data_IF_964984697121
#
_entry.id   IF_964984697121
#
_cell.length_a   1.000
_cell.length_b   1.000
_cell.length_c   1.000
_cell.angle_alpha   90.00
_cell.angle_beta   90.00
_cell.angle_gamma   90.00
#
_symmetry.space_group_name_H-M   'P 1'
#
loop_
_entity.id
_entity.type
_entity.pdbx_description
1 polymer ?
#
# COMPACT_ATOMS: atom_id res chain seq x y z
N UNK A 1 -17.04 -27.05 38.21
CA UNK A 1 -17.77 -26.90 37.03
C UNK A 1 -16.57 -27.50 36.17
N UNK A 2 -17.19 -27.95 35.11
CA UNK A 2 -16.04 -28.96 34.49
C UNK A 2 -15.55 -28.37 33.00
N UNK A 3 -14.42 -27.73 32.69
CA UNK A 3 -13.99 -27.76 31.56
C UNK A 3 -14.49 -28.36 30.45
N UNK A 4 -15.63 -27.97 29.48
CA UNK A 4 -15.88 -28.84 28.43
C UNK A 4 -14.90 -27.85 27.38
N UNK A 5 -14.10 -28.48 27.24
CA UNK A 5 -12.87 -28.25 25.95
C UNK A 5 -13.77 -28.74 24.41
N UNK A 6 -14.19 -27.56 23.90
CA UNK A 6 -15.13 -27.91 22.84
C UNK A 6 -14.24 -28.28 21.86
N UNK A 7 -14.30 -29.65 21.55
CA UNK A 7 -13.02 -30.37 20.00
C UNK A 7 -13.83 -29.78 18.97
N UNK A 8 -14.11 -28.99 18.41
CA UNK A 8 -14.32 -28.33 17.11
C UNK A 8 -13.89 -29.61 15.96
N UNK A 9 -14.85 -30.60 15.38
CA UNK A 9 -14.54 -31.54 14.62
C UNK A 9 -14.89 -30.95 12.91
N UNK A 10 -13.60 -30.65 12.74
CA UNK A 10 -13.62 -29.74 10.60
C UNK A 10 -13.66 -30.94 10.50
N UNK A 11 -14.85 -31.23 9.34
CA UNK A 11 -15.12 -32.12 8.38
C UNK A 11 -13.90 -31.39 6.88
N UNK A 12 -13.10 -32.16 6.48
CA UNK A 12 -12.55 -32.20 5.34
C UNK A 12 -13.34 -30.99 4.46
N UNK A 13 -14.85 -31.16 4.06
CA UNK A 13 -15.46 -30.25 3.33
C UNK A 13 -15.31 -29.02 4.05
N UNK A 14 -15.73 -28.92 5.44
CA UNK A 14 -15.52 -27.48 5.91
C UNK A 14 -14.33 -26.95 5.87
N UNK A 15 -13.08 -27.52 6.13
CA UNK A 15 -12.20 -27.22 5.74
C UNK A 15 -11.81 -26.50 4.11
N UNK A 16 -12.35 -26.95 3.39
CA UNK A 16 -12.23 -26.59 1.96
C UNK A 16 -12.80 -25.40 1.95
N UNK A 17 -14.09 -25.54 2.34
CA UNK A 17 -15.09 -24.05 2.39
C UNK A 17 -14.41 -22.90 3.10
N UNK A 18 -13.49 -23.13 3.90
CA UNK A 18 -12.93 -22.43 4.80
C UNK A 18 -11.70 -21.51 3.67
N UNK A 19 -11.11 -22.26 3.08
CA UNK A 19 -10.00 -22.13 2.54
C UNK A 19 -10.31 -21.32 1.26
N UNK A 20 -11.56 -21.65 0.88
CA UNK A 20 -12.14 -20.92 -0.64
C UNK A 20 -12.50 -19.89 -0.22
N UNK A 21 -13.37 -19.37 0.84
CA UNK A 21 -14.03 -18.07 1.51
C UNK A 21 -12.85 -17.48 1.90
N UNK A 22 -11.51 -17.77 2.22
CA UNK A 22 -10.15 -17.03 2.55
C UNK A 22 -9.79 -16.85 1.20
N UNK A 23 -9.98 -17.21 0.40
CA UNK A 23 -8.93 -17.25 -0.74
C UNK A 23 -10.20 -16.11 -1.82
N UNK A 24 -11.22 -16.11 -1.81
CA UNK A 24 -12.39 -15.35 -1.99
C UNK A 24 -12.02 -13.86 -0.98
N UNK A 25 -11.84 -14.16 0.09
CA UNK A 25 -12.23 -13.05 0.52
C UNK A 25 -10.45 -12.23 0.35
N UNK A 26 -9.46 -12.74 0.17
CA UNK A 26 -8.37 -12.31 -0.33
C UNK A 26 -7.82 -11.70 -1.43
N UNK A 27 -8.73 -12.53 -2.38
CA UNK A 27 -8.92 -11.86 -3.65
C UNK A 27 -9.60 -10.38 -3.79
N UNK A 28 -10.50 -10.65 -2.75
CA UNK A 28 -11.48 -9.84 -2.52
C UNK A 28 -10.88 -8.66 -2.08
N UNK A 29 -10.17 -8.72 -0.94
CA UNK A 29 -9.30 -7.49 -0.22
C UNK A 29 -8.43 -6.88 -1.34
N UNK A 30 -7.68 -7.98 -2.36
CA UNK A 30 -6.67 -7.60 -3.55
C UNK A 30 -7.01 -6.32 -4.40
N UNK A 31 -9.29 -7.06 -4.75
CA UNK A 31 -9.44 -5.95 -5.34
C UNK A 31 -10.13 -4.46 -5.20
N UNK A 32 -10.71 -4.76 -4.06
CA UNK A 32 -11.54 -4.18 -3.60
C UNK A 32 -10.62 -3.10 -2.52
N UNK A 33 -9.71 -3.39 -1.78
CA UNK A 33 -9.41 -2.48 -1.23
C UNK A 33 -8.48 -1.17 -1.71
N UNK A 34 -8.00 -1.44 -2.90
CA UNK A 34 -6.89 -0.56 -3.51
C UNK A 34 -8.24 0.30 -3.93
N UNK A 35 -9.23 -0.11 -4.72
CA UNK A 35 -10.52 0.55 -5.45
C UNK A 35 -10.70 1.71 -4.50
N UNK A 36 -11.61 1.01 -2.83
CA UNK A 36 -11.61 2.07 -2.01
C UNK A 36 -10.75 3.11 -1.20
N UNK A 37 -9.39 2.46 -1.42
CA UNK A 37 -8.67 3.63 -1.30
C UNK A 37 -8.18 5.11 -2.02
N UNK A 38 -8.37 4.32 -3.13
CA UNK A 38 -8.22 5.50 -4.48
C UNK A 38 -9.81 6.15 -4.64
N UNK A 39 -10.55 5.62 -4.60
CA UNK A 39 -11.87 6.33 -4.82
C UNK A 39 -12.24 6.76 -3.39
N UNK A 40 -11.71 6.87 -2.40
CA UNK A 40 -12.03 7.27 -1.16
C UNK A 40 -11.09 8.92 -1.20
N UNK A 41 -9.88 8.30 -1.67
CA UNK A 41 -8.43 9.91 -1.42
C UNK A 41 -8.69 10.60 -2.56
N UNK A 42 -9.25 9.74 -3.66
CA UNK A 42 -9.77 10.61 -4.96
C UNK A 42 -10.95 11.74 -4.80
N UNK A 43 -12.41 11.11 -3.89
CA UNK A 43 -12.93 12.09 -3.35
C UNK A 43 -12.82 13.16 -2.85
N UNK A 44 -12.17 13.03 -1.91
CA UNK A 44 -11.20 13.92 -1.07
C UNK A 44 -10.10 15.27 -1.89
N UNK A 45 -9.50 14.47 -2.79
CA UNK A 45 -8.71 15.20 -3.53
C UNK A 45 -9.57 15.82 -4.51
N UNK A 46 -10.29 15.21 -4.90
CA UNK A 46 -10.96 16.27 -6.39
C UNK A 46 -12.04 17.38 -5.48
N UNK A 47 -12.49 17.14 -4.21
CA UNK A 47 -12.89 18.31 -3.73
C UNK A 47 -12.44 19.32 -3.96
N UNK A 48 -11.37 19.52 -3.79
CA UNK A 48 -10.39 20.42 -3.77
C UNK A 48 -9.89 20.67 -5.11
N UNK A 49 -9.74 20.09 -6.28
CA UNK A 49 -9.52 19.99 -7.77
C UNK A 49 -8.34 19.48 -7.73
N UNK A 50 -7.46 18.76 -7.11
CA UNK A 50 -6.36 18.12 -6.78
C UNK A 50 -5.72 16.64 -7.52
N UNK A 51 -7.00 16.51 -7.45
CA UNK A 51 -7.26 14.71 -9.22
C UNK A 51 -8.61 15.05 -9.43
N UNK A 52 -8.46 14.38 -10.86
CA UNK A 52 -9.47 13.83 -11.75
C UNK A 52 -9.26 12.55 -11.83
N UNK A 53 -9.86 11.96 -11.99
CA UNK A 53 -10.35 10.42 -12.52
C UNK A 53 -11.51 10.34 -13.66
N UNK A 54 -11.42 9.77 -14.85
CA UNK A 54 -12.06 9.79 -15.64
C UNK A 54 -12.57 7.97 -15.36
N UNK A 55 -13.77 7.42 -15.57
CA UNK A 55 -13.80 6.03 -15.18
C UNK A 55 -14.53 5.29 -16.36
N UNK A 56 -14.03 3.99 -16.77
CA UNK A 56 -14.58 3.38 -17.53
C UNK A 56 -16.31 3.05 -17.35
N UNK A 57 -16.67 2.40 -18.41
CA UNK A 57 -18.52 1.72 -18.47
C UNK A 57 -18.06 0.83 -18.01
N UNK A 58 -16.96 -0.05 -17.80
CA UNK A 58 -16.76 -1.65 -17.37
C UNK A 58 -16.29 -1.60 -16.16
N UNK A 59 -16.89 -1.86 -14.83
CA UNK A 59 -16.00 -2.48 -13.45
C UNK A 59 -14.91 -3.06 -13.79
N UNK A 60 -14.53 -4.12 -14.92
CA UNK A 60 -13.13 -4.79 -14.57
C UNK A 60 -12.33 -4.04 -15.63
N UNK A 61 -12.79 -3.31 -16.38
CA UNK A 61 -11.92 -1.82 -16.84
C UNK A 61 -11.06 -1.46 -15.50
N UNK A 62 -12.17 -0.84 -14.84
CA UNK A 62 -11.57 0.13 -13.54
C UNK A 62 -10.87 -0.96 -13.30
N UNK A 63 -11.24 -1.46 -12.24
CA UNK A 63 -10.41 -2.93 -11.58
C UNK A 63 -8.83 -2.89 -11.80
N UNK A 64 -9.03 -3.55 -13.48
CA UNK A 64 -7.47 -3.43 -13.59
C UNK A 64 -6.49 -2.22 -13.95
N UNK A 65 -7.04 -0.82 -14.33
CA UNK A 65 -6.81 -0.09 -14.87
C UNK A 65 -5.97 0.94 -13.24
N UNK A 66 -7.13 1.06 -12.47
CA UNK A 66 -6.46 1.62 -11.29
C UNK A 66 -5.91 0.67 -10.36
N UNK A 67 -6.01 -0.77 -10.11
CA UNK A 67 -5.27 -1.56 -9.49
C UNK A 67 -4.30 -1.85 -9.98
N UNK A 68 -3.57 -1.63 -11.27
CA UNK A 68 -2.22 -1.47 -11.96
C UNK A 68 -1.70 -0.28 -11.77
N UNK A 69 -2.38 0.88 -11.62
CA UNK A 69 -2.07 1.95 -11.00
C UNK A 69 -1.65 2.06 -9.69
N UNK A 70 -2.25 1.32 -8.65
CA UNK A 70 -1.75 1.14 -7.05
C UNK A 70 -0.91 0.21 -6.83
N UNK A 71 -1.20 -1.14 -7.71
CA UNK A 71 0.13 -2.21 -8.29
C UNK A 71 1.76 -1.41 -8.28
N UNK A 72 1.84 -0.76 -9.34
CA UNK A 72 2.55 0.29 -9.93
C UNK A 72 3.58 1.12 -8.90
N UNK A 73 2.58 1.76 -7.81
CA UNK A 73 2.87 2.87 -7.10
C UNK A 73 3.40 2.08 -5.82
N UNK A 74 2.93 0.78 -5.40
CA UNK A 74 3.69 -0.07 -4.37
C UNK A 74 5.06 -0.57 -4.52
N UNK A 75 4.90 -1.24 -5.81
CA UNK A 75 6.23 -1.84 -6.35
C UNK A 75 7.28 -0.83 -6.12
N UNK A 76 6.83 0.70 -6.45
CA UNK A 76 8.11 1.74 -6.58
C UNK A 76 8.88 1.86 -5.62
N UNK A 77 7.68 2.31 -4.09
CA UNK A 77 8.17 1.81 -3.15
C UNK A 77 8.69 1.54 -2.74
N UNK A 78 8.35 0.03 -2.48
CA UNK A 78 9.00 -0.95 -2.17
C UNK A 78 10.47 -1.10 -2.92
N UNK A 79 10.51 -1.15 -4.15
CA UNK A 79 11.64 -1.04 -4.54
C UNK A 79 12.90 -0.13 -4.04
N UNK A 80 12.19 1.21 -4.08
CA UNK A 80 12.98 2.37 -3.31
C UNK A 80 13.49 1.90 -1.72
N UNK A 81 12.44 1.49 -1.30
CA UNK A 81 13.09 1.00 -0.15
C UNK A 81 14.25 -0.25 0.56
N UNK A 82 14.37 -0.97 -0.76
CA UNK A 82 15.29 -2.20 -0.59
C UNK A 82 16.19 -1.47 -1.35
N UNK A 83 16.17 -0.66 -2.50
CA UNK A 83 17.74 0.32 -2.54
C UNK A 83 18.41 0.81 -1.36
N UNK A 84 17.35 1.66 -0.61
CA UNK A 84 17.43 2.04 0.40
C UNK A 84 18.40 1.38 1.50
N UNK A 85 17.38 0.46 1.84
CA UNK A 85 18.37 -0.73 2.79
C UNK A 85 19.50 -1.29 2.58
N UNK A 86 19.92 -1.56 0.90
CA UNK A 86 20.91 -1.77 0.36
C UNK A 86 22.50 -1.35 0.66
N UNK A 87 21.67 -0.14 0.40
CA UNK A 87 22.67 1.28 0.44
C UNK A 87 23.29 1.51 1.95
N UNK A 88 22.24 1.36 2.53
CA UNK A 88 22.74 1.20 3.93
C UNK A 88 23.69 0.22 4.61
N UNK A 89 23.32 -0.88 4.00
CA UNK A 89 24.11 -1.83 4.62
C UNK A 89 25.08 -1.94 3.89
N UNK A 90 25.88 -1.51 2.44
CA UNK A 90 26.92 -1.34 2.00
C UNK A 90 27.47 -0.59 2.88
N UNK A 91 27.11 0.83 3.28
CA UNK A 91 27.81 1.90 3.82
C UNK A 91 28.24 1.10 5.42
N UNK A 92 27.56 0.63 5.63
CA UNK A 92 27.39 -0.12 7.48
C UNK A 92 27.19 1.13 8.09
N UNK A 93 26.17 1.76 7.57
CA UNK A 93 26.11 2.90 8.19
C UNK A 93 24.69 2.14 9.25
N UNK A 94 24.85 2.86 10.60
CA UNK A 94 24.05 2.14 11.57
C UNK A 94 22.35 2.61 11.28
N UNK A 95 21.55 1.81 11.40
CA UNK A 95 20.01 2.76 11.86
C UNK A 95 19.52 3.18 12.67
N UNK A 96 19.69 4.20 12.74
CA UNK A 96 19.49 5.57 13.86
C UNK A 96 17.83 5.94 13.70
N UNK A 97 17.31 6.16 14.52
CA UNK A 97 15.77 7.16 14.38
C UNK A 97 15.82 8.17 13.31
N UNK A 98 16.73 8.83 13.07
CA UNK A 98 17.46 9.77 12.60
C UNK A 98 17.52 9.68 11.13
N UNK A 99 18.37 8.14 10.65
CA UNK A 99 18.94 8.30 9.64
C UNK A 99 17.46 7.21 8.75
N UNK A 100 17.32 6.78 9.70
CA UNK A 100 15.72 6.21 9.17
C UNK A 100 14.53 7.24 8.76
N UNK A 101 13.80 8.59 9.63
CA UNK A 101 13.30 9.24 9.15
C UNK A 101 13.85 9.98 7.94
N UNK A 102 15.26 10.33 7.87
CA UNK A 102 15.54 10.73 6.74
C UNK A 102 15.57 10.33 5.28
N UNK A 103 15.59 8.77 5.84
CA UNK A 103 15.62 7.87 4.56
C UNK A 103 14.43 8.07 4.03
N UNK A 104 13.36 8.43 4.73
CA UNK A 104 11.82 7.76 4.25
C UNK A 104 11.73 9.11 3.83
N UNK A 105 12.14 9.88 3.76
CA UNK A 105 11.49 11.56 3.40
C UNK A 105 12.49 11.38 2.20
N UNK A 106 13.43 11.35 2.36
CA UNK A 106 14.52 11.21 0.56
C UNK A 106 14.02 10.60 -0.34
N UNK A 107 13.74 8.96 0.32
CA UNK A 107 12.57 7.92 -0.75
C UNK A 107 11.24 8.75 -0.90
N UNK A 108 10.74 9.29 -0.46
CA UNK A 108 9.55 9.98 -0.77
C UNK A 108 9.74 10.79 -1.69
N UNK A 109 10.62 11.44 -1.67
CA UNK A 109 10.85 12.94 -2.94
C UNK A 109 10.96 12.04 -4.11
N UNK A 110 12.15 11.20 -4.07
CA UNK A 110 12.09 10.66 -5.25
C UNK A 110 11.26 9.63 -5.70
N UNK A 111 10.41 9.32 -5.04
CA UNK A 111 9.31 8.50 -5.07
C UNK A 111 7.93 9.38 -5.88
N UNK A 112 8.20 10.32 -5.57
CA UNK A 112 7.34 11.54 -6.08
C UNK A 112 7.80 12.02 -7.93
N UNK A 113 8.88 12.31 -7.57
CA UNK A 113 9.66 12.89 -8.83
C UNK A 113 9.84 11.39 -9.78
N UNK A 114 9.67 10.09 -9.25
CA UNK A 114 10.08 9.21 -10.19
C UNK A 114 8.60 8.98 -10.85
N UNK A 115 7.40 8.60 -10.23
CA UNK A 115 6.19 8.71 -9.73
C UNK A 115 5.27 9.25 -11.13
N UNK A 116 5.52 10.83 -10.87
CA UNK A 116 5.14 11.79 -11.71
C UNK A 116 5.96 11.70 -13.02
N UNK A 117 7.06 11.34 -13.09
CA UNK A 117 7.70 12.12 -14.83
C UNK A 117 7.83 10.34 -15.33
N UNK A 118 7.73 9.40 -14.73
CA UNK A 118 7.55 7.97 -15.53
C UNK A 118 6.44 6.82 -15.18
N UNK A 119 5.45 6.97 -13.96
CA UNK A 119 4.28 6.27 -14.30
C UNK A 119 2.97 7.07 -14.42
N UNK A 120 2.91 8.42 -13.85
CA UNK A 120 1.68 9.09 -13.98
C UNK A 120 0.86 9.06 -15.43
N UNK A 121 2.30 9.50 -16.54
CA UNK A 121 2.07 9.49 -17.97
C UNK A 121 1.39 8.66 -18.79
N UNK A 122 1.51 7.02 -18.12
CA UNK A 122 0.98 6.09 -18.80
C UNK A 122 -0.43 6.14 -18.21
N UNK A 123 -1.02 6.62 -17.44
CA UNK A 123 -2.28 6.45 -16.76
C UNK A 123 -3.14 8.11 -17.54
N UNK A 124 -3.58 7.62 -18.82
CA UNK A 124 -4.11 9.52 -19.25
C UNK A 124 -5.77 9.41 -18.62
N UNK A 125 -6.17 8.45 -17.91
CA UNK A 125 -7.27 8.59 -17.10
C UNK A 125 -7.61 9.57 -16.03
N UNK A 126 -6.07 9.58 -15.03
CA UNK A 126 -5.45 9.83 -13.42
C UNK A 126 -4.59 10.81 -14.24
N UNK A 127 -5.54 12.05 -13.73
CA UNK A 127 -4.92 13.63 -13.64
C UNK A 127 -4.75 14.50 -12.14
N UNK A 128 -3.61 14.07 -11.89
CA UNK A 128 -3.31 14.19 -10.31
C UNK A 128 -2.49 15.70 -10.32
N UNK A 129 -3.02 16.88 -9.69
CA UNK A 129 -1.88 18.05 -9.51
C UNK A 129 -0.85 17.86 -8.44
N UNK A 130 0.34 18.48 -8.54
CA UNK A 130 1.67 18.58 -7.64
C UNK A 130 1.40 18.04 -6.17
N UNK A 131 0.25 19.05 -5.92
CA UNK A 131 -0.46 19.28 -3.92
C UNK A 131 -1.05 17.72 -3.75
N UNK A 132 -1.56 17.09 -4.85
CA UNK A 132 -2.52 15.86 -4.57
C UNK A 132 -1.07 14.36 -4.81
N UNK A 133 -0.58 14.66 -5.57
CA UNK A 133 0.74 13.86 -5.46
C UNK A 133 1.66 13.96 -3.98
N UNK A 134 1.76 14.66 -3.44
CA UNK A 134 2.23 15.05 -2.09
C UNK A 134 1.90 14.39 -1.65
N UNK A 135 0.46 14.38 -0.96
CA UNK A 135 -0.68 14.37 -0.25
C UNK A 135 -0.65 12.56 -0.33
N UNK A 136 -0.70 12.24 -1.34
CA UNK A 136 -1.05 10.92 -1.89
C UNK A 136 0.32 9.85 -1.16
N UNK A 137 1.58 10.72 -1.37
CA UNK A 137 2.63 9.99 -0.96
C UNK A 137 3.20 10.25 0.42
N UNK A 138 2.03 11.43 0.95
CA UNK A 138 2.50 11.44 2.22
C UNK A 138 2.16 10.07 3.10
N UNK A 139 0.43 10.44 3.12
CA UNK A 139 -0.36 9.12 3.37
C UNK A 139 0.30 7.81 2.77
N UNK A 140 0.55 7.43 1.85
CA UNK A 140 1.25 6.11 1.59
C UNK A 140 2.54 5.83 2.58
N UNK A 141 3.63 6.46 2.62
CA UNK A 141 4.78 6.32 3.70
C UNK A 141 4.12 6.57 5.16
N UNK A 142 3.28 7.39 5.74
CA UNK A 142 2.92 7.75 6.70
C UNK A 142 2.22 5.72 7.28
N UNK A 143 1.45 5.54 6.39
CA UNK A 143 1.04 3.79 6.45
C UNK A 143 2.09 3.23 6.35
N UNK A 144 2.92 3.13 6.02
CA UNK A 144 4.42 2.55 6.29
C UNK A 144 4.91 2.17 7.15
N UNK A 145 5.57 3.87 7.50
CA UNK A 145 6.16 4.21 8.90
C UNK A 145 5.17 3.79 10.15
N UNK A 146 4.15 3.71 10.33
CA UNK A 146 2.94 3.43 11.36
C UNK A 146 3.32 1.87 11.29
N UNK A 147 3.24 1.42 10.44
CA UNK A 147 2.95 -0.61 10.56
C UNK A 147 4.71 -0.75 11.03
N UNK A 148 5.71 0.04 10.53
CA UNK A 148 7.18 -0.19 10.59
C UNK A 148 7.29 -0.08 12.21
N UNK A 149 7.35 0.92 12.87
CA UNK A 149 7.50 1.57 14.18
C UNK A 149 6.62 0.63 15.24
N UNK A 150 5.68 -0.06 14.88
CA UNK A 150 5.65 -0.99 16.12
C UNK A 150 6.50 -2.42 16.31
N UNK A 151 7.41 -2.64 15.93
CA UNK A 151 7.92 -3.50 16.03
C UNK A 151 9.37 -3.06 17.15
N UNK A 152 9.05 -2.63 18.03
CA UNK A 152 9.64 -2.62 19.49
C UNK A 152 9.80 -4.08 20.09
N UNK A 153 11.12 -5.05 20.09
CA UNK A 153 11.21 -5.73 20.56
C UNK A 153 11.10 -5.59 21.85
N UNK A 154 10.61 -6.33 22.87
CA UNK A 154 10.56 -6.38 24.09
C UNK A 154 12.18 -6.26 24.72
N UNK A 155 12.38 -5.10 25.61
CA UNK A 155 13.91 -5.68 25.77
C UNK A 155 13.64 -6.54 26.90
N UNK A 156 14.35 -7.35 26.05
CA UNK A 156 14.70 -8.76 27.28
C UNK A 156 15.84 -8.26 28.46
N UNK A 157 15.35 -8.30 29.49
CA UNK A 157 16.02 -7.77 31.18
C UNK A 157 17.71 -8.39 30.94
#
# INVERSE_FOLDING_TARGET
MKNKNFKIRLNGWSALVIILLGLVLFVGAIVFIPLFVMFGLYNILAKFDFAHIDLFESFWHDITYFGGFILLLVILVFALDFLTLFILAAFKIQITTLVDLLSIIVQMVISIGLFHRFVLPYFDRISIEWPGLIILFILLYGIIAIFSYEKKTPIES
#
